data_IF_860782688556
#
_entry.id   IF_860782688556
#
_cell.length_a   1.000
_cell.length_b   1.000
_cell.length_c   1.000
_cell.angle_alpha   90.00
_cell.angle_beta   90.00
_cell.angle_gamma   90.00
#
_symmetry.space_group_name_H-M   'P 1'
#
loop_
_entity.id
_entity.type
_entity.pdbx_description
1 polymer ?
#
# COMPACT_ATOMS: atom_id res chain seq x y z
N UNK A 1 1.38 -28.00 -21.00
CA UNK A 1 0.88 -26.97 -20.27
C UNK A 1 1.06 -26.81 -18.95
N UNK A 2 2.06 -25.69 -19.24
CA UNK A 2 3.29 -25.29 -18.26
C UNK A 2 2.19 -24.07 -17.13
N UNK A 3 1.67 -24.89 -15.92
CA UNK A 3 1.02 -23.84 -15.12
C UNK A 3 2.35 -23.02 -14.97
N UNK A 4 2.56 -21.64 -14.99
CA UNK A 4 3.50 -21.09 -15.05
C UNK A 4 3.64 -20.80 -13.40
N UNK A 5 4.21 -20.76 -13.34
CA UNK A 5 4.74 -20.52 -11.64
C UNK A 5 4.81 -18.81 -11.36
N UNK A 6 3.79 -18.14 -11.64
CA UNK A 6 3.60 -17.04 -11.73
C UNK A 6 2.87 -16.68 -10.00
N UNK A 7 3.90 -16.04 -8.92
CA UNK A 7 3.78 -15.86 -7.82
C UNK A 7 2.11 -15.68 -7.57
N UNK A 8 1.61 -16.70 -6.49
CA UNK A 8 0.88 -16.25 -5.62
C UNK A 8 0.59 -14.87 -5.50
N UNK A 9 0.01 -14.18 -5.53
CA UNK A 9 -0.74 -12.94 -5.50
C UNK A 9 -0.83 -12.93 -3.51
N UNK A 10 0.19 -12.31 -3.06
CA UNK A 10 -0.10 -11.78 -1.92
C UNK A 10 -1.28 -11.19 -0.74
N UNK A 11 -1.79 -10.51 -2.35
CA UNK A 11 -2.77 -9.40 -1.90
C UNK A 11 -3.96 -10.02 -2.42
N UNK A 12 -5.38 -9.99 -1.73
CA UNK A 12 -6.50 -10.24 -2.25
C UNK A 12 -6.71 -9.05 -3.35
N UNK A 13 -7.86 -9.94 -4.11
CA UNK A 13 -8.28 -8.85 -5.44
C UNK A 13 -9.08 -7.76 -4.87
N UNK A 14 -8.33 -6.38 -5.65
CA UNK A 14 -8.92 -5.10 -5.00
C UNK A 14 -8.64 -4.62 -2.99
N UNK A 15 -7.51 -5.03 -2.78
CA UNK A 15 -7.06 -5.03 -1.30
C UNK A 15 -7.31 -3.32 -0.65
N UNK A 16 -7.42 -3.21 0.22
CA UNK A 16 -7.04 -2.22 1.05
C UNK A 16 -5.69 -1.84 1.75
N UNK A 17 -5.00 -0.83 1.66
CA UNK A 17 -3.47 -1.35 1.43
C UNK A 17 -3.53 0.36 2.09
N UNK A 18 -2.51 0.47 3.57
CA UNK A 18 -2.30 2.04 3.92
C UNK A 18 -0.54 1.86 3.91
N UNK A 19 -0.72 3.00 3.01
CA UNK A 19 0.85 3.82 2.85
C UNK A 19 1.77 4.49 3.65
N UNK A 20 2.37 4.84 4.69
CA UNK A 20 2.63 5.68 5.67
C UNK A 20 3.95 5.84 4.38
N UNK A 21 4.13 7.66 4.68
CA UNK A 21 5.43 8.00 4.07
C UNK A 21 5.02 7.93 2.79
N UNK A 22 3.69 7.93 2.25
CA UNK A 22 3.59 8.24 0.88
C UNK A 22 3.90 9.39 -0.08
N UNK A 23 4.32 10.94 0.79
CA UNK A 23 4.61 11.55 0.30
C UNK A 23 6.07 11.73 0.11
N UNK A 24 6.98 11.14 -0.26
CA UNK A 24 8.27 10.21 0.03
C UNK A 24 8.65 9.87 -1.16
N UNK A 25 9.51 9.61 -1.89
CA UNK A 25 10.35 9.13 -3.04
C UNK A 25 9.75 7.59 -3.19
N UNK A 26 10.00 7.05 -2.13
CA UNK A 26 9.24 5.11 -2.66
C UNK A 26 7.76 5.07 -2.18
N UNK A 27 7.24 6.00 -1.27
CA UNK A 27 5.63 6.02 -1.11
C UNK A 27 4.67 6.37 -2.17
N UNK A 28 4.95 7.29 -2.63
CA UNK A 28 4.52 7.88 -3.59
C UNK A 28 4.37 6.87 -5.09
N UNK A 29 5.56 6.69 -5.38
CA UNK A 29 5.80 5.33 -6.24
C UNK A 29 5.34 4.06 -6.15
N UNK A 30 5.21 3.51 -4.71
CA UNK A 30 4.15 2.44 -4.71
C UNK A 30 2.78 2.71 -4.44
N UNK A 31 2.55 4.00 -3.74
CA UNK A 31 1.14 4.30 -3.64
C UNK A 31 0.63 4.45 -4.99
N UNK A 32 1.39 5.21 -6.44
CA UNK A 32 0.67 4.73 -7.65
C UNK A 32 0.85 3.51 -8.61
N UNK A 33 1.71 2.70 -7.84
CA UNK A 33 2.09 1.41 -8.79
C UNK A 33 0.28 0.39 -8.35
N UNK A 34 0.31 0.79 -6.92
CA UNK A 34 -0.82 0.08 -5.95
C UNK A 34 -2.22 0.12 -6.72
N UNK A 35 -2.34 1.69 -6.79
CA UNK A 35 -3.84 2.38 -7.40
C UNK A 35 -3.69 1.81 -8.94
N UNK A 36 -2.89 1.91 -9.45
CA UNK A 36 -2.91 1.46 -11.10
C UNK A 36 -3.11 -0.08 -11.22
N UNK A 37 -2.64 -1.09 -10.31
CA UNK A 37 -3.04 -2.81 -10.00
C UNK A 37 -4.50 -2.64 -9.27
N UNK A 38 -5.16 -1.70 -9.24
CA UNK A 38 -6.65 -1.55 -9.18
C UNK A 38 -7.02 -1.38 -6.96
N UNK A 39 -5.92 -1.37 -6.29
CA UNK A 39 -6.35 -1.52 -4.76
C UNK A 39 -6.66 -0.60 -4.83
N UNK A 40 -7.24 -0.12 -3.31
CA UNK A 40 -7.69 1.20 -2.55
C UNK A 40 -6.55 1.38 -1.80
N UNK A 41 -5.90 2.45 -2.17
CA UNK A 41 -4.95 3.28 -1.47
C UNK A 41 -5.42 3.95 -0.23
N UNK A 42 -5.28 3.61 0.99
CA UNK A 42 -4.81 4.42 2.22
C UNK A 42 -3.74 5.33 2.49
N UNK A 43 -3.91 6.40 2.97
CA UNK A 43 -2.74 7.61 3.16
C UNK A 43 -3.61 8.29 4.81
N UNK A 44 -2.42 9.15 5.50
CA UNK A 44 -2.65 10.07 6.14
C UNK A 44 -0.74 10.37 6.14
N UNK A 45 -1.04 11.78 6.57
CA UNK A 45 0.04 12.55 6.57
C UNK A 45 0.51 12.44 7.84
N UNK A 46 1.75 12.69 8.65
CA UNK A 46 2.50 11.88 9.65
C UNK A 46 1.81 13.16 10.63
N UNK A 47 0.63 14.57 10.58
CA UNK A 47 0.06 15.01 11.42
C UNK A 47 -1.58 14.53 11.44
N UNK A 48 -1.52 14.36 10.34
CA UNK A 48 -2.82 12.88 10.77
C UNK A 48 -2.55 11.58 11.40
N UNK A 49 -1.61 11.08 11.68
CA UNK A 49 -1.36 9.86 12.11
C UNK A 49 0.31 10.10 12.61
N UNK A 50 1.09 9.52 13.44
CA UNK A 50 2.33 9.98 14.10
C UNK A 50 2.25 8.38 14.52
N UNK A 51 2.82 7.36 13.72
CA UNK A 51 3.02 5.88 13.41
C UNK A 51 4.28 5.94 15.37
N UNK A 52 4.61 6.79 15.39
CA UNK A 52 5.93 6.61 16.83
C UNK A 52 4.35 6.70 17.84
N UNK A 53 3.54 7.35 17.62
CA UNK A 53 3.01 7.14 18.76
C UNK A 53 1.97 5.88 18.78
N UNK A 54 2.03 4.74 19.65
CA UNK A 54 0.96 3.08 19.85
C UNK A 54 -0.25 3.92 20.16
N UNK A 55 -0.28 4.65 20.93
CA UNK A 55 -1.98 5.37 21.38
C UNK A 55 -2.92 6.02 20.27
N UNK A 56 -1.72 6.43 19.76
CA UNK A 56 -2.74 7.15 18.37
C UNK A 56 -3.09 6.62 17.23
N UNK A 57 -4.04 5.46 17.86
CA UNK A 57 -5.12 4.31 16.69
C UNK A 57 -5.85 5.05 15.55
#
# INVERSE_FOLDING_TARGET
MIRSMTQSQLLPERARIFVAGHRGLVGSAVARRLGADGHEVLTRTRTELDLRDAAAT
#
